data_IF_445024892369
#
_entry.id   IF_445024892369
#
_cell.length_a   1.000
_cell.length_b   1.000
_cell.length_c   1.000
_cell.angle_alpha   90.00
_cell.angle_beta   90.00
_cell.angle_gamma   90.00
#
_symmetry.space_group_name_H-M   'P 1'
#
loop_
_entity.id
_entity.type
_entity.pdbx_description
1 polymer ?
#
# COMPACT_ATOMS: atom_id res chain seq x y z
N UNK A 1 -26.67 -2.08 2.86
CA UNK A 1 -26.30 -3.24 2.19
C UNK A 1 -24.93 -2.75 2.54
N UNK A 2 -23.94 -1.86 1.47
CA UNK A 2 -22.87 -1.62 1.43
C UNK A 2 -21.99 -1.40 3.15
N UNK A 3 -22.52 -1.36 3.85
CA UNK A 3 -21.99 -0.63 5.15
C UNK A 3 -21.85 -2.06 6.26
N UNK A 4 -23.17 -2.89 5.87
CA UNK A 4 -23.09 -4.28 6.45
C UNK A 4 -22.01 -4.97 5.94
N UNK A 5 -21.92 -5.04 4.69
CA UNK A 5 -20.27 -6.16 3.64
C UNK A 5 -19.36 -5.79 4.27
N UNK A 6 -19.45 -3.97 4.45
CA UNK A 6 -17.67 -3.82 4.54
C UNK A 6 -17.82 -3.89 6.34
N UNK A 7 -18.36 -4.08 6.79
CA UNK A 7 -18.64 -4.33 8.43
C UNK A 7 -18.04 -5.99 8.76
N UNK A 8 -18.73 -6.88 8.15
CA UNK A 8 -18.45 -8.02 8.13
C UNK A 8 -17.26 -8.07 7.76
N UNK A 9 -16.80 -7.74 6.51
CA UNK A 9 -15.54 -8.31 5.91
C UNK A 9 -14.09 -7.58 7.21
N UNK A 10 -14.31 -6.28 7.51
CA UNK A 10 -13.19 -5.71 8.61
C UNK A 10 -12.81 -6.94 9.77
N UNK A 11 -14.45 -7.15 10.26
CA UNK A 11 -14.32 -8.29 11.51
C UNK A 11 -14.23 -9.63 11.19
N UNK A 12 -14.01 -9.86 10.17
CA UNK A 12 -13.67 -11.56 9.21
C UNK A 12 -11.98 -11.41 8.99
N UNK A 13 -11.60 -10.47 8.24
CA UNK A 13 -10.37 -10.53 7.59
C UNK A 13 -9.37 -9.34 8.51
N UNK A 14 -9.84 -8.20 9.00
CA UNK A 14 -9.42 -7.28 9.84
C UNK A 14 -9.48 -7.47 11.06
N UNK A 15 -9.73 -8.09 12.11
CA UNK A 15 -10.47 -8.12 13.44
C UNK A 15 -8.86 -7.10 13.95
N UNK A 16 -9.53 -6.01 15.04
CA UNK A 16 -8.62 -5.29 15.73
C UNK A 16 -8.07 -3.61 14.32
N UNK A 17 -8.64 -3.71 13.55
CA UNK A 17 -7.92 -2.52 12.54
C UNK A 17 -8.79 -1.54 12.95
N UNK A 18 -7.83 -0.70 13.67
CA UNK A 18 -8.06 0.86 14.34
C UNK A 18 -8.81 1.69 13.55
N UNK A 19 -8.68 2.16 12.25
CA UNK A 19 -9.51 2.86 11.20
C UNK A 19 -10.12 2.13 10.69
N UNK A 20 -11.55 1.95 11.27
CA UNK A 20 -12.91 1.15 10.33
C UNK A 20 -13.53 2.13 9.76
N UNK A 21 -13.27 3.35 10.22
CA UNK A 21 -14.13 4.89 9.57
C UNK A 21 -13.57 5.05 8.49
N UNK A 22 -11.92 5.03 8.35
CA UNK A 22 -10.96 5.19 6.67
C UNK A 22 -12.00 4.19 5.46
N UNK A 23 -11.94 3.08 6.23
CA UNK A 23 -12.57 1.78 5.24
C UNK A 23 -13.39 2.25 4.58
N UNK A 24 -14.75 2.10 5.57
CA UNK A 24 -15.90 2.51 5.16
C UNK A 24 -16.44 3.80 4.36
N UNK A 25 -15.24 4.57 4.33
CA UNK A 25 -15.77 6.19 3.48
C UNK A 25 -14.45 5.98 2.33
N UNK A 26 -13.43 4.98 2.37
CA UNK A 26 -13.15 5.14 0.62
C UNK A 26 -13.95 4.23 0.01
N UNK A 27 -14.53 3.23 0.59
CA UNK A 27 -14.91 2.12 0.38
C UNK A 27 -16.58 2.67 -0.36
N UNK A 28 -17.46 3.32 0.38
CA UNK A 28 -18.33 4.65 -0.13
C UNK A 28 -18.17 5.36 -1.11
N UNK A 29 -16.89 6.27 -1.03
CA UNK A 29 -16.35 7.48 -2.27
C UNK A 29 -16.05 6.66 -3.51
N UNK A 30 -14.97 5.77 -3.24
CA UNK A 30 -15.07 4.57 -4.62
C UNK A 30 -16.11 4.13 -5.39
N UNK A 31 -17.21 4.42 -4.62
CA UNK A 31 -18.79 3.06 -5.17
C UNK A 31 -19.49 4.50 -5.99
N UNK A 32 -19.39 6.02 -5.21
CA UNK A 32 -20.22 7.38 -5.36
C UNK A 32 -19.24 7.41 -6.55
N UNK A 33 -18.22 7.33 -7.08
CA UNK A 33 -17.22 7.83 -8.21
C UNK A 33 -17.07 6.92 -9.18
N UNK A 34 -18.22 5.40 -8.92
CA UNK A 34 -17.41 4.46 -9.84
C UNK A 34 -17.68 4.40 -11.30
N UNK A 35 -18.91 5.33 -11.82
CA UNK A 35 -19.00 5.51 -13.01
C UNK A 35 -17.75 6.37 -13.49
N UNK A 36 -17.15 7.45 -13.14
CA UNK A 36 -16.16 8.22 -13.65
C UNK A 36 -14.94 7.59 -13.42
N UNK A 37 -14.41 6.72 -12.41
CA UNK A 37 -13.65 5.91 -12.56
C UNK A 37 -12.84 4.99 -13.14
N UNK A 38 -14.34 3.90 -14.13
CA UNK A 38 -14.74 3.62 -15.14
C UNK A 38 -14.36 3.97 -16.31
N UNK A 39 -15.39 5.33 -16.29
CA UNK A 39 -14.75 5.89 -18.09
C UNK A 39 -13.18 6.31 -17.98
N UNK A 40 -12.78 6.53 -16.98
CA UNK A 40 -10.95 7.09 -16.97
C UNK A 40 -10.44 5.76 -16.99
N UNK A 41 -10.42 4.93 -16.69
CA UNK A 41 -10.10 3.92 -17.00
C UNK A 41 -10.26 3.30 -18.59
N UNK A 42 -11.60 3.25 -19.10
CA UNK A 42 -11.43 2.96 -20.08
C UNK A 42 -10.36 3.71 -21.06
N UNK A 43 -10.45 5.17 -20.62
CA UNK A 43 -9.80 6.26 -21.77
C UNK A 43 -8.21 6.10 -21.70
N UNK A 44 -7.63 5.53 -20.76
CA UNK A 44 -6.47 4.99 -20.51
C UNK A 44 -6.05 3.74 -20.98
N UNK A 45 -6.67 3.09 -21.23
CA UNK A 45 -6.97 1.66 -20.95
C UNK A 45 -7.75 1.38 -22.76
N UNK A 46 -7.63 2.32 -23.86
CA UNK A 46 -8.56 1.81 -24.55
C UNK A 46 -8.77 0.34 -25.43
N UNK A 47 -7.54 -0.37 -25.47
CA UNK A 47 -7.93 -1.83 -25.99
C UNK A 47 -8.45 -2.89 -24.83
N UNK A 48 -9.05 -2.64 -23.66
CA UNK A 48 -9.50 -3.37 -22.59
C UNK A 48 -10.61 -2.48 -22.46
N UNK A 49 -11.88 -3.10 -22.43
CA UNK A 49 -12.86 -2.63 -21.76
C UNK A 49 -13.20 -3.01 -20.62
N UNK A 50 -13.82 -2.54 -19.64
CA UNK A 50 -13.92 -2.31 -18.49
C UNK A 50 -14.53 -3.55 -18.35
N UNK A 51 -15.35 -4.37 -18.61
CA UNK A 51 -15.79 -5.22 -18.54
C UNK A 51 -15.08 -6.72 -18.77
N UNK A 52 -13.98 -6.77 -19.96
CA UNK A 52 -12.76 -7.57 -19.97
C UNK A 52 -11.84 -7.51 -18.92
N UNK A 53 -11.59 -6.99 -18.28
CA UNK A 53 -10.49 -6.33 -17.08
C UNK A 53 -10.75 -6.96 -15.74
N UNK A 54 -10.08 -7.90 -15.37
CA UNK A 54 -9.86 -8.90 -14.29
C UNK A 54 -10.36 -7.88 -12.89
N UNK A 55 -11.55 -8.80 -12.12
CA UNK A 55 -12.24 -8.38 -11.45
C UNK A 55 -11.23 -7.48 -10.37
N UNK A 56 -9.81 -7.98 -9.90
CA UNK A 56 -9.57 -7.66 -8.71
C UNK A 56 -8.25 -6.57 -9.47
N UNK A 57 -8.16 -6.65 -10.78
CA UNK A 57 -7.04 -5.57 -11.29
C UNK A 57 -8.22 -3.87 -11.38
N UNK A 58 -8.92 -4.54 -12.07
CA UNK A 58 -10.43 -3.18 -12.07
C UNK A 58 -10.65 -2.61 -10.97
N UNK A 59 -11.15 -3.50 -9.79
CA UNK A 59 -11.58 -2.90 -8.16
C UNK A 59 -10.04 -2.13 -7.80
N UNK A 60 -9.06 -2.61 -8.23
CA UNK A 60 -7.51 -1.85 -7.56
C UNK A 60 -7.00 -0.51 -8.22
N UNK A 61 -7.51 -0.72 -9.61
CA UNK A 61 -7.45 0.29 -10.37
C UNK A 61 -8.27 1.30 -10.03
N UNK A 62 -9.34 1.21 -9.44
CA UNK A 62 -10.65 1.74 -8.89
C UNK A 62 -9.73 2.76 -7.82
N UNK A 63 -9.67 1.67 -6.82
CA UNK A 63 -9.07 2.47 -5.51
C UNK A 63 -7.92 3.18 -5.73
N UNK A 64 -7.01 2.97 -6.49
CA UNK A 64 -6.00 3.68 -6.74
C UNK A 64 -6.11 4.57 -7.54
N UNK A 65 -6.91 5.02 -8.57
CA UNK A 65 -7.59 5.98 -9.31
C UNK A 65 -7.95 7.09 -8.37
N UNK A 66 -9.07 6.41 -7.44
CA UNK A 66 -10.05 7.66 -6.50
C UNK A 66 -8.61 8.30 -5.23
N UNK A 67 -7.76 7.31 -4.81
CA UNK A 67 -6.07 7.77 -4.43
C UNK A 67 -5.48 8.60 -5.24
N UNK A 68 -5.53 8.63 -6.32
CA UNK A 68 -4.69 9.47 -6.86
C UNK A 68 -4.95 10.75 -7.86
N UNK A 69 -6.57 10.99 -7.65
CA UNK A 69 -7.36 12.26 -7.95
C UNK A 69 -8.01 13.04 -7.10
N UNK A 70 -8.11 12.23 -5.89
CA UNK A 70 -9.33 12.92 -4.85
C UNK A 70 -8.81 12.84 -3.20
N UNK A 71 -8.02 12.03 -3.18
CA UNK A 71 -7.24 11.82 -1.88
C UNK A 71 -6.21 13.56 -1.57
N UNK A 72 -6.17 13.74 -0.03
CA UNK A 72 -5.39 14.38 0.15
C UNK A 72 -4.02 14.48 -0.30
N UNK A 73 -3.12 15.21 -1.10
CA UNK A 73 -1.84 14.61 -1.66
C UNK A 73 -0.68 14.84 -0.46
N UNK A 74 -1.14 15.72 0.83
CA UNK A 74 -0.38 15.55 1.50
C UNK A 74 -0.34 14.61 2.39
N UNK A 75 -1.90 13.68 2.37
CA UNK A 75 -1.19 12.37 3.45
C UNK A 75 -1.29 11.46 2.29
N UNK A 76 -1.67 11.41 1.19
CA UNK A 76 -1.50 10.19 0.04
C UNK A 76 -0.93 11.07 -1.10
N UNK A 77 0.58 11.00 -1.19
CA UNK A 77 0.94 11.22 -2.19
C UNK A 77 1.14 10.34 -3.53
N UNK A 78 1.14 11.42 -4.57
CA UNK A 78 0.61 10.29 -6.32
C UNK A 78 1.67 9.43 -6.88
N UNK A 79 2.66 9.48 -5.96
CA UNK A 79 3.57 8.61 -6.50
C UNK A 79 3.18 6.98 -5.61
N UNK A 80 2.97 7.63 -3.96
CA UNK A 80 2.63 6.73 -2.85
C UNK A 80 0.91 5.81 -3.38
N UNK A 81 0.27 6.71 -3.86
CA UNK A 81 -1.11 5.81 -4.44
C UNK A 81 -0.62 5.04 -5.73
N UNK A 82 -0.46 5.25 -6.77
CA UNK A 82 0.43 4.10 -7.56
C UNK A 82 1.27 3.21 -7.37
N UNK A 83 1.64 3.16 -6.59
CA UNK A 83 3.08 1.80 -5.94
C UNK A 83 1.97 0.94 -5.27
N UNK A 84 1.44 1.46 -4.05
CA UNK A 84 0.55 0.90 -3.39
C UNK A 84 -0.54 0.04 -4.24
N UNK A 85 -0.95 0.60 -4.64
CA UNK A 85 -2.18 0.40 -6.06
C UNK A 85 -1.44 -1.50 -6.78
N UNK A 86 0.50 -0.99 -7.19
CA UNK A 86 0.81 -1.66 -7.96
C UNK A 86 1.26 -3.47 -7.03
N UNK A 87 1.24 -2.95 -5.88
CA UNK A 87 1.87 -4.02 -4.68
C UNK A 87 0.42 -4.56 -4.40
N UNK A 88 -0.89 -4.17 -4.40
CA UNK A 88 -2.03 -5.07 -4.37
C UNK A 88 -2.33 -5.50 -5.90
N UNK A 89 -2.02 -4.79 -7.24
CA UNK A 89 -1.76 -5.82 -7.96
C UNK A 89 -1.35 -7.03 -8.26
N UNK A 90 -0.20 -7.26 -7.43
CA UNK A 90 0.87 -8.24 -7.46
C UNK A 90 0.72 -9.60 -6.72
N UNK A 91 0.01 -8.67 -5.46
CA UNK A 91 -0.11 -9.53 -4.47
C UNK A 91 -1.82 -10.33 -5.05
N UNK A 92 -2.90 -9.84 -4.85
CA UNK A 92 -4.08 -10.40 -5.12
C UNK A 92 -4.10 -10.39 -7.03
N UNK A 93 -3.30 -10.21 -8.04
CA UNK A 93 -3.89 -9.94 -9.31
C UNK A 93 -3.45 -11.23 -9.74
N UNK A 94 -3.40 -11.69 -11.34
CA UNK A 94 -2.28 -12.11 -11.89
C UNK A 94 -1.10 -12.00 -12.54
N UNK A 95 -0.14 -12.72 -12.67
CA UNK A 95 1.59 -12.74 -13.35
C UNK A 95 1.63 -11.19 -13.77
N UNK A 96 0.43 -10.47 -14.83
CA UNK A 96 1.28 -9.47 -15.34
C UNK A 96 0.28 -8.30 -14.96
N UNK A 97 -0.72 -8.32 -13.74
CA UNK A 97 -1.80 -7.49 -13.24
C UNK A 97 -1.35 -6.10 -12.80
N UNK A 98 0.10 -6.21 -12.07
CA UNK A 98 1.16 -5.27 -11.83
C UNK A 98 1.52 -4.45 -12.81
N UNK A 99 2.40 -5.12 -13.84
CA UNK A 99 2.40 -4.28 -14.91
C UNK A 99 1.30 -3.76 -15.83
N UNK A 100 0.22 -3.95 -15.42
CA UNK A 100 -1.20 -3.60 -16.21
C UNK A 100 -1.60 -2.49 -15.18
N UNK A 101 -1.90 -2.26 -14.29
CA UNK A 101 -1.96 -1.21 -13.13
C UNK A 101 -0.57 -0.24 -13.44
N UNK A 102 0.21 -0.65 -13.13
CA UNK A 102 1.31 0.58 -13.43
C UNK A 102 0.89 1.39 -14.68
N UNK A 103 0.48 0.66 -15.89
CA UNK A 103 0.20 1.63 -17.40
C UNK A 103 -0.51 2.08 -17.37
N UNK A 104 -1.97 1.43 -16.85
CA UNK A 104 -2.89 2.53 -16.71
C UNK A 104 -3.29 4.09 -15.70
N UNK A 105 -2.56 3.67 -14.77
CA UNK A 105 -2.17 4.78 -13.22
C UNK A 105 -1.33 5.81 -13.94
N UNK A 106 0.17 4.95 -14.51
CA UNK A 106 1.04 5.75 -15.18
C UNK A 106 0.58 6.70 -16.29
N UNK A 107 -0.76 6.45 -17.25
CA UNK A 107 -0.61 7.03 -18.24
C UNK A 107 -1.76 8.13 -17.85
N UNK A 108 -2.93 7.89 -16.85
CA UNK A 108 -3.35 9.11 -16.04
C UNK A 108 -2.47 10.15 -15.19
N UNK A 109 -1.32 9.78 -14.48
CA UNK A 109 -0.06 10.40 -13.55
C UNK A 109 0.00 11.37 -14.82
N UNK A 110 0.21 10.99 -16.25
CA UNK A 110 1.26 11.71 -16.72
C UNK A 110 0.04 13.06 -17.53
N UNK A 111 -1.19 12.44 -17.84
CA UNK A 111 -2.32 13.08 -18.16
C UNK A 111 -2.47 14.23 -17.12
N UNK A 112 -2.51 14.07 -15.63
CA UNK A 112 -2.67 14.97 -14.75
C UNK A 112 -1.47 16.37 -15.01
N UNK A 113 -0.35 15.98 -15.03
CA UNK A 113 1.16 16.50 -15.26
C UNK A 113 2.17 16.32 -14.33
N UNK A 114 1.80 15.08 -14.02
CA UNK A 114 3.08 14.52 -13.44
C UNK A 114 2.85 15.27 -11.99
N UNK A 115 2.16 15.30 -10.91
CA UNK A 115 1.98 16.35 -9.60
C UNK A 115 2.88 15.82 -8.81
N UNK A 116 3.76 16.36 -8.16
CA UNK A 116 4.71 15.96 -6.98
C UNK A 116 6.01 15.10 -8.18
N UNK A 117 6.24 15.20 -9.36
CA UNK A 117 7.43 14.82 -9.74
C UNK A 117 8.97 15.41 -9.22
N UNK A 118 8.87 16.54 -8.74
CA UNK A 118 9.55 17.06 -8.99
C UNK A 118 10.26 17.21 -7.49
N UNK A 119 8.90 16.83 -6.56
CA UNK A 119 9.13 16.39 -5.02
C UNK A 119 9.84 15.77 -4.76
N UNK A 120 11.20 16.04 -4.20
CA UNK A 120 12.64 14.95 -4.23
C UNK A 120 11.48 14.08 -3.04
N UNK A 121 11.86 12.45 -3.45
CA UNK A 121 11.21 11.77 -2.54
C UNK A 121 12.36 11.98 -1.46
N UNK A 122 11.52 12.30 -0.41
CA UNK A 122 12.64 11.85 0.71
C UNK A 122 13.63 11.12 0.68
N UNK A 123 14.85 10.79 0.21
CA UNK A 123 15.68 9.79 -0.01
C UNK A 123 15.48 8.91 1.25
N UNK A 124 14.54 7.99 1.22
CA UNK A 124 15.04 7.08 2.36
C UNK A 124 16.26 7.49 3.18
N UNK A 125 16.63 8.14 3.86
CA UNK A 125 18.18 8.13 3.98
C UNK A 125 18.50 6.91 4.84
N UNK A 126 19.29 6.02 3.57
CA UNK A 126 19.46 4.75 4.22
C UNK A 126 20.16 5.22 6.06
N UNK A 127 20.36 3.76 6.81
CA UNK A 127 20.07 3.90 8.26
C UNK A 127 21.83 4.96 7.83
N UNK A 128 22.73 4.27 7.06
CA UNK A 128 24.11 4.57 7.14
C UNK A 128 24.14 6.34 6.79
N UNK A 129 23.37 6.82 6.40
CA UNK A 129 23.86 8.32 6.49
C UNK A 129 23.10 9.38 7.58
N UNK A 130 22.24 8.19 8.46
CA UNK A 130 22.06 9.16 9.39
C UNK A 130 22.47 8.84 11.47
N UNK A 131 23.14 10.10 11.39
CA UNK A 131 24.29 9.51 12.91
C UNK A 131 23.06 8.88 13.66
N UNK A 132 23.51 8.03 14.40
CA UNK A 132 22.84 7.53 15.68
C UNK A 132 22.57 8.52 16.87
N UNK A 133 22.80 9.84 16.95
CA UNK A 133 22.61 11.02 17.42
C UNK A 133 21.37 11.19 17.00
N UNK A 134 20.91 11.12 15.41
CA UNK A 134 20.07 11.94 15.16
C UNK A 134 18.66 11.39 14.76
N UNK A 135 18.83 9.90 15.27
CA UNK A 135 17.69 8.97 15.00
C UNK A 135 16.92 9.29 15.69
N UNK A 136 15.52 9.31 15.37
CA UNK A 136 14.35 9.41 16.29
C UNK A 136 14.46 7.79 17.19
N UNK A 137 14.01 8.48 18.89
CA UNK A 137 13.88 7.09 19.42
C UNK A 137 12.33 6.52 19.46
N UNK A 138 12.34 5.38 19.14
CA UNK A 138 10.73 4.75 18.93
C UNK A 138 10.71 3.57 20.62
N UNK A 139 9.95 3.92 21.12
CA UNK A 139 10.08 3.02 22.18
C UNK A 139 8.81 1.85 21.66
N UNK A 140 9.79 0.86 21.80
CA UNK A 140 9.11 -0.83 21.20
C UNK A 140 9.50 -1.92 21.77
N UNK A 141 7.87 -2.28 22.36
CA UNK A 141 8.06 -3.52 23.10
C UNK A 141 8.22 -5.02 22.01
N UNK A 142 9.36 -5.64 22.92
CA UNK A 142 9.81 -6.93 22.03
C UNK A 142 10.03 -7.75 23.06
N UNK A 143 10.18 -9.14 22.52
CA UNK A 143 11.16 -10.22 22.97
C UNK A 143 12.75 -10.79 22.35
N UNK A 144 13.59 -11.14 23.20
CA UNK A 144 14.49 -11.21 22.31
C UNK A 144 14.23 -12.91 22.59
N UNK A 145 14.40 -13.86 21.67
CA UNK A 145 14.53 -15.50 21.81
C UNK A 145 15.99 -15.50 21.43
N UNK A 146 16.58 -16.76 22.65
CA UNK A 146 17.80 -16.74 22.76
C UNK A 146 17.98 -18.54 23.23
N UNK A 147 18.86 -19.20 22.40
CA UNK A 147 19.73 -20.54 23.49
C UNK A 147 20.91 -20.34 23.68
N UNK A 148 21.16 -20.76 24.84
CA UNK A 148 22.46 -21.00 25.57
C UNK A 148 23.15 -22.46 24.94
N UNK A 149 23.70 -22.52 24.13
CA UNK A 149 24.62 -23.56 23.92
C UNK A 149 25.89 -23.97 24.83
N UNK A 150 25.97 -25.15 25.05
CA UNK A 150 27.19 -26.07 25.41
C UNK A 150 28.09 -25.75 25.87
N UNK A 151 28.73 -25.18 24.54
CA UNK A 151 29.88 -23.92 24.60
C UNK A 151 29.91 -22.58 24.98
N UNK A 152 28.54 -22.57 25.94
CA UNK A 152 28.61 -20.78 26.35
C UNK A 152 28.32 -19.87 25.54
N UNK A 153 28.32 -20.40 24.30
CA UNK A 153 27.66 -19.50 23.11
C UNK A 153 26.36 -19.32 23.41
N UNK A 154 25.66 -17.98 22.94
CA UNK A 154 24.20 -17.74 22.62
C UNK A 154 24.29 -17.73 21.14
N UNK A 155 22.57 -18.43 20.47
CA UNK A 155 22.35 -18.36 19.00
C UNK A 155 21.02 -17.40 19.58
N UNK A 156 20.71 -15.86 18.99
CA UNK A 156 19.68 -15.52 18.53
C UNK A 156 18.69 -15.59 17.67
N UNK A 157 17.39 -16.01 17.87
CA UNK A 157 16.74 -15.56 16.68
C UNK A 157 16.27 -13.68 16.10
N UNK A 158 16.56 -13.82 14.93
CA UNK A 158 16.22 -12.60 14.05
C UNK A 158 15.07 -13.12 13.00
N UNK A 159 13.74 -11.90 13.02
CA UNK A 159 13.11 -12.22 12.04
C UNK A 159 13.47 -11.50 10.16
N UNK A 160 13.27 -11.53 9.34
CA UNK A 160 13.88 -11.82 8.05
C UNK A 160 12.93 -10.59 7.59
N UNK A 161 12.41 -9.10 7.80
CA UNK A 161 11.39 -8.69 7.44
C UNK A 161 11.07 -8.70 6.09
N UNK A 162 10.38 -7.44 5.54
CA UNK A 162 9.75 -7.89 4.05
C UNK A 162 10.53 -6.81 3.61
N UNK A 163 11.07 -6.02 4.09
CA UNK A 163 12.57 -5.02 3.68
C UNK A 163 13.90 -5.71 3.42
N UNK A 164 13.91 -6.91 3.41
CA UNK A 164 15.63 -7.27 3.59
C UNK A 164 16.10 -7.68 5.05
N UNK A 165 15.75 -6.96 6.33
CA UNK A 165 16.20 -6.48 7.11
C UNK A 165 16.34 -7.93 8.30
N UNK A 166 17.58 -8.22 8.60
CA UNK A 166 17.34 -9.12 9.76
C UNK A 166 16.93 -8.13 11.17
N UNK A 167 16.09 -8.69 11.96
CA UNK A 167 15.40 -7.77 13.33
C UNK A 167 15.03 -8.52 14.06
N UNK A 168 15.23 -7.83 15.41
CA UNK A 168 14.16 -8.95 16.65
C UNK A 168 12.89 -9.17 16.34
N UNK A 169 12.04 -9.60 17.01
CA UNK A 169 10.65 -9.66 16.89
C UNK A 169 10.71 -8.23 17.85
N UNK A 170 9.46 -7.73 17.27
CA UNK A 170 9.56 -6.24 17.72
C UNK A 170 7.98 -5.61 17.55
N UNK A 171 7.02 -4.87 18.24
CA UNK A 171 6.00 -4.53 18.18
C UNK A 171 5.95 -3.05 18.95
N UNK A 172 4.84 -2.35 18.39
CA UNK A 172 5.00 -1.31 19.26
C UNK A 172 3.86 -1.12 20.66
N UNK A 173 4.46 -0.24 21.16
CA UNK A 173 3.60 -0.58 22.74
C UNK A 173 2.37 0.17 22.73
#
# INVERSE_FOLDING_TARGET
VIDQITKRNISEFAPGLDNQIFVHQLVHEVIAERAKLDHIIEKAAPEWPIEKIAIIDRNVLRVGLWELLFADRHEVPSRVAINEAIELAKTYGGENSGKFVNGVLGTVYKEMGEPGKDDIPMKKRRAKDIRYEDMPIENLGGAVVYTRLDNGRYELAFVHDIFGYWTLSKGHI
#
